data_IF_211207366734
#
_entry.id   IF_211207366734
#
_cell.length_a   1.000
_cell.length_b   1.000
_cell.length_c   1.000
_cell.angle_alpha   90.00
_cell.angle_beta   90.00
_cell.angle_gamma   90.00
#
_symmetry.space_group_name_H-M   'P 1'
#
loop_
_entity.id
_entity.type
_entity.pdbx_description
1 polymer ?
#
# COMPACT_ATOMS: atom_id res chain seq x y z
N UNK A 1 14.72 16.95 1.98
CA UNK A 1 14.65 15.66 3.47
C UNK A 1 15.27 14.71 3.35
N UNK A 2 16.14 14.33 4.17
CA UNK A 2 17.44 13.55 3.84
C UNK A 2 17.11 12.13 4.38
N UNK A 3 16.28 11.47 5.34
CA UNK A 3 15.82 10.24 5.94
C UNK A 3 13.51 10.80 5.79
N UNK A 4 13.58 9.32 5.91
CA UNK A 4 11.70 9.05 5.83
C UNK A 4 12.02 8.18 7.08
N UNK A 5 11.14 8.18 7.77
CA UNK A 5 10.70 7.22 9.15
C UNK A 5 8.99 7.35 8.98
N UNK A 6 8.72 5.98 8.60
CA UNK A 6 6.96 5.84 8.97
C UNK A 6 6.58 4.58 9.20
N UNK A 7 5.47 4.18 9.38
CA UNK A 7 4.79 2.91 9.77
C UNK A 7 3.87 2.33 8.73
N UNK A 8 3.77 1.08 8.27
CA UNK A 8 3.23 0.48 7.17
C UNK A 8 2.76 0.72 6.69
N UNK A 9 1.56 1.22 7.53
CA UNK A 9 0.18 2.09 6.83
C UNK A 9 0.86 3.68 5.91
N UNK A 10 2.17 4.23 6.11
CA UNK A 10 2.61 5.34 5.86
C UNK A 10 3.24 4.40 4.08
N UNK A 11 3.29 3.73 4.44
CA UNK A 11 4.16 2.82 2.71
C UNK A 11 3.16 2.41 2.38
N UNK A 12 2.29 1.35 2.50
CA UNK A 12 0.98 0.74 1.78
C UNK A 12 0.01 1.73 1.02
N UNK A 13 -0.40 2.49 1.80
CA UNK A 13 -1.27 3.97 1.50
C UNK A 13 -0.83 4.35 0.74
N UNK A 14 0.53 5.15 0.02
CA UNK A 14 0.86 5.57 -0.91
C UNK A 14 0.75 4.80 -1.98
N UNK A 15 1.74 3.45 -2.31
CA UNK A 15 0.93 2.20 -3.49
C UNK A 15 -0.27 2.54 -3.94
N UNK A 16 -1.07 1.93 -2.74
CA UNK A 16 -2.51 1.92 -3.04
C UNK A 16 -3.28 2.68 -4.02
N UNK A 17 -2.71 4.29 -3.65
CA UNK A 17 -2.90 5.65 -4.29
C UNK A 17 -2.95 5.35 -5.34
N UNK A 18 -1.92 4.91 -5.98
CA UNK A 18 -1.63 5.03 -7.30
C UNK A 18 -2.68 3.85 -8.13
N UNK A 19 -3.18 2.77 -7.36
CA UNK A 19 -3.71 1.79 -7.96
C UNK A 19 -5.54 2.21 -8.37
N UNK A 20 -6.31 2.96 -6.73
CA UNK A 20 -7.01 2.91 -6.82
C UNK A 20 -7.43 4.56 -5.64
N UNK A 21 -8.28 5.41 -6.12
CA UNK A 21 -8.60 6.27 -5.15
C UNK A 21 -8.93 6.32 -3.90
N UNK A 22 -8.60 6.92 -2.88
CA UNK A 22 -9.37 7.17 -1.26
C UNK A 22 -10.82 8.12 -1.74
N UNK A 23 -11.63 8.08 -0.75
CA UNK A 23 -12.73 8.97 -0.79
C UNK A 23 -12.73 9.51 0.31
N UNK A 24 -13.57 10.78 0.61
CA UNK A 24 -14.14 11.58 1.56
C UNK A 24 -15.37 10.76 2.08
N UNK A 25 -15.31 10.60 3.62
CA UNK A 25 -16.32 10.35 4.53
C UNK A 25 -16.85 11.25 5.71
N UNK A 26 -16.85 10.77 6.30
CA UNK A 26 -17.27 11.35 8.15
C UNK A 26 -16.76 10.12 8.91
N UNK A 27 -16.46 11.06 10.23
CA UNK A 27 -16.44 9.95 11.38
C UNK A 27 -17.51 9.25 11.77
N UNK A 28 -18.50 10.25 11.56
CA UNK A 28 -20.08 8.97 12.28
C UNK A 28 -21.07 8.34 11.78
N UNK A 29 -20.04 7.54 10.59
CA UNK A 29 -20.35 6.58 9.49
C UNK A 29 -20.46 5.07 10.52
N UNK A 30 -21.70 4.33 10.53
CA UNK A 30 -21.54 3.50 11.29
C UNK A 30 -20.62 2.32 10.72
N UNK A 31 -19.80 1.63 11.43
CA UNK A 31 -18.86 0.86 11.32
C UNK A 31 -19.55 -0.86 10.61
N UNK A 32 -20.52 -1.13 11.13
CA UNK A 32 -21.26 -2.45 10.81
C UNK A 32 -21.64 -2.14 9.29
N UNK A 33 -22.48 -0.39 8.48
CA UNK A 33 -22.83 -0.09 7.40
C UNK A 33 -22.11 -0.40 6.50
N UNK A 34 -20.16 0.05 7.46
CA UNK A 34 -19.02 0.50 6.24
C UNK A 34 -18.81 -0.93 5.88
N UNK A 35 -18.78 -2.62 6.91
CA UNK A 35 -17.85 -3.26 6.54
C UNK A 35 -19.25 -4.06 5.80
N UNK A 36 -20.32 -3.91 5.99
CA UNK A 36 -21.22 -4.72 4.94
C UNK A 36 -20.99 -4.48 3.46
N UNK A 37 -20.77 -3.14 3.10
CA UNK A 37 -20.89 -2.62 1.42
C UNK A 37 -18.69 -2.44 1.68
N UNK A 38 -17.68 -3.72 2.30
CA UNK A 38 -16.44 -3.31 2.11
C UNK A 38 -15.85 -2.55 1.89
N UNK A 39 -16.36 -1.11 2.67
CA UNK A 39 -15.89 -0.02 2.97
C UNK A 39 -14.62 0.23 4.51
N UNK A 40 -13.83 0.36 4.43
CA UNK A 40 -12.44 0.85 5.42
C UNK A 40 -12.37 2.23 5.93
N UNK A 41 -12.92 2.91 7.04
CA UNK A 41 -12.38 4.14 7.66
C UNK A 41 -11.57 4.17 8.20
N UNK A 42 -10.72 5.47 7.86
CA UNK A 42 -9.48 6.11 8.19
C UNK A 42 -9.72 7.37 8.40
N UNK A 43 -10.15 7.70 10.00
CA UNK A 43 -11.03 9.18 10.61
C UNK A 43 -12.26 9.63 9.51
N UNK A 44 -12.03 10.48 9.10
CA UNK A 44 -13.36 10.79 7.50
C UNK A 44 -12.79 10.42 6.41
N UNK A 45 -12.06 9.23 6.41
CA UNK A 45 -11.63 8.93 4.70
C UNK A 45 -12.27 7.72 4.43
N UNK A 46 -12.56 7.26 3.32
CA UNK A 46 -13.22 5.48 3.09
C UNK A 46 -12.11 5.12 2.03
N UNK A 47 -11.50 3.83 2.17
CA UNK A 47 -10.89 2.93 1.50
C UNK A 47 -11.78 1.91 0.91
N UNK A 48 -12.63 1.72 -0.35
CA UNK A 48 -13.03 0.24 -0.63
C UNK A 48 -11.58 -1.18 -0.71
N UNK A 49 -12.83 -2.10 -0.19
CA UNK A 49 -11.63 -3.01 0.16
C UNK A 49 -10.87 -3.17 -1.28
N UNK A 50 -12.09 -3.02 -2.52
CA UNK A 50 -11.08 -3.73 -3.78
C UNK A 50 -9.73 -2.85 -4.09
N UNK A 51 -9.53 -1.50 -3.06
CA UNK A 51 -8.07 -1.45 -3.36
C UNK A 51 -6.75 -1.95 -2.64
N UNK A 52 -7.71 -3.06 -1.58
CA UNK A 52 -6.05 -4.07 -1.48
C UNK A 52 -6.26 -5.17 -2.14
N UNK A 53 -7.61 -5.44 -2.82
CA UNK A 53 -7.60 -6.60 -4.17
C UNK A 53 -6.52 -5.87 -5.01
N UNK A 54 -6.78 -4.97 -5.45
CA UNK A 54 -5.65 -4.43 -6.33
C UNK A 54 -4.33 -4.23 -5.67
N UNK A 55 -3.94 -4.06 -4.65
CA UNK A 55 -2.68 -3.99 -4.25
C UNK A 55 -1.99 -5.61 -3.89
N UNK A 56 -2.99 -6.53 -3.56
CA UNK A 56 -2.72 -7.53 -3.72
C UNK A 56 -2.43 -8.46 -4.90
N UNK A 57 -3.00 -8.02 -5.92
CA UNK A 57 -2.67 -8.76 -7.00
C UNK A 57 -0.89 -8.08 -7.97
N UNK A 58 -1.08 -6.76 -7.60
CA UNK A 58 -0.07 -5.94 -7.63
C UNK A 58 1.42 -6.57 -6.82
N UNK A 59 1.51 -6.65 -5.82
CA UNK A 59 2.02 -7.41 -5.07
C UNK A 59 2.88 -8.58 -4.77
N UNK A 60 1.84 -9.21 -5.00
CA UNK A 60 2.04 -10.78 -4.96
C UNK A 60 3.14 -11.40 -5.84
N UNK A 61 3.27 -11.00 -7.85
CA UNK A 61 4.14 -11.29 -8.34
C UNK A 61 5.29 -10.39 -8.11
N UNK A 62 5.37 -9.37 -7.38
CA UNK A 62 6.71 -8.67 -7.12
C UNK A 62 7.73 -9.65 -5.54
N UNK A 63 6.88 -10.38 -4.92
CA UNK A 63 7.02 -10.80 -3.92
C UNK A 63 7.80 -12.50 -3.81
N UNK A 64 7.16 -13.04 -5.07
CA UNK A 64 7.99 -14.22 -5.71
C UNK A 64 8.99 -13.71 -6.80
N UNK A 65 9.24 -12.84 -6.80
CA UNK A 65 10.70 -12.53 -7.62
C UNK A 65 11.67 -12.60 -6.26
N UNK A 66 10.94 -11.68 -5.24
CA UNK A 66 11.99 -11.08 -4.40
C UNK A 66 12.30 -12.23 -3.70
N UNK A 67 11.40 -13.52 -3.12
CA UNK A 67 11.57 -14.59 -2.58
C UNK A 67 12.65 -15.25 -3.62
N UNK A 68 13.05 -15.35 -4.63
CA UNK A 68 13.60 -16.05 -5.77
C UNK A 68 15.16 -15.00 -5.31
N UNK A 69 14.87 -14.34 -5.47
CA UNK A 69 16.27 -12.84 -5.25
C UNK A 69 17.27 -13.47 -4.10
N UNK A 70 15.95 -13.66 -3.00
CA UNK A 70 16.93 -14.19 -1.65
C UNK A 70 17.75 -15.18 -1.57
N UNK A 71 16.82 -16.09 -2.26
CA UNK A 71 18.23 -17.60 -2.22
C UNK A 71 19.02 -17.62 -3.16
N UNK A 72 19.42 -16.24 -3.79
CA UNK A 72 20.76 -16.05 -4.54
C UNK A 72 21.26 -15.34 -3.86
N UNK A 73 21.05 -13.83 -3.40
CA UNK A 73 22.22 -13.05 -3.03
C UNK A 73 21.95 -11.54 -1.87
N UNK A 74 20.34 -11.74 -1.34
CA UNK A 74 19.83 -10.62 -0.99
C UNK A 74 18.89 -11.05 0.38
N UNK A 75 19.75 -10.21 1.53
CA UNK A 75 18.84 -10.12 2.45
C UNK A 75 18.09 -8.85 2.55
N UNK A 76 16.73 -9.05 2.62
CA UNK A 76 15.76 -8.23 2.47
C UNK A 76 15.46 -7.37 3.71
N UNK A 77 15.41 -5.99 4.16
CA UNK A 77 15.55 -5.33 5.21
C UNK A 77 14.48 -4.34 4.49
N UNK A 78 13.42 -3.67 5.75
CA UNK A 78 12.15 -2.91 5.30
C UNK A 78 12.82 -1.88 4.45
N UNK A 79 13.48 -1.14 4.38
CA UNK A 79 14.08 -0.11 3.49
C UNK A 79 14.19 -0.39 2.14
N UNK A 80 15.35 -1.61 2.34
CA UNK A 80 15.19 -2.41 0.92
C UNK A 80 14.35 -2.45 -0.06
N UNK A 81 13.09 -3.52 0.92
CA UNK A 81 12.12 -3.39 -0.08
C UNK A 81 10.46 -2.03 -0.31
N UNK A 82 10.88 -1.36 0.83
CA UNK A 82 10.79 0.14 0.21
C UNK A 82 10.90 0.32 -0.95
N UNK A 83 12.39 0.21 -1.29
CA UNK A 83 13.02 1.50 -2.54
C UNK A 83 12.78 0.26 -3.76
N UNK A 84 12.46 -1.27 -3.61
CA UNK A 84 11.99 -2.05 -4.09
C UNK A 84 10.55 -1.87 -4.70
N UNK A 85 9.63 -1.69 -3.95
CA UNK A 85 8.32 -1.23 -4.35
C UNK A 85 8.53 -0.47 -5.05
N UNK A 86 8.51 0.94 -4.47
CA UNK A 86 8.89 2.25 -5.00
C UNK A 86 9.42 2.29 -6.46
N UNK A 87 10.46 1.55 -6.72
CA UNK A 87 10.47 1.37 -8.33
C UNK A 87 9.57 0.48 -9.14
N UNK A 88 8.94 -0.62 -8.62
CA UNK A 88 8.26 -1.06 -9.54
C UNK A 88 6.91 -0.25 -9.63
N UNK A 89 6.48 0.28 -8.48
CA UNK A 89 5.37 0.89 -8.65
C UNK A 89 5.16 2.32 -9.70
N UNK A 90 6.33 2.63 -10.18
CA UNK A 90 6.74 3.59 -11.53
C UNK A 90 5.92 4.64 -11.69
N UNK A 91 5.10 5.35 -10.86
CA UNK A 91 4.54 6.33 -10.73
C UNK A 91 4.92 7.84 -10.21
N UNK A 92 5.13 8.52 -10.57
CA UNK A 92 5.65 10.06 -10.21
C UNK A 92 4.61 10.50 -9.03
N UNK A 93 3.25 10.31 -8.73
CA UNK A 93 2.43 10.54 -7.69
C UNK A 93 3.09 9.96 -5.93
N UNK A 94 3.53 8.68 -6.74
CA UNK A 94 4.21 8.09 -5.39
C UNK A 94 5.12 8.82 -4.91
N UNK A 95 5.27 8.97 -3.05
CA UNK A 95 7.04 9.43 -2.89
C UNK A 95 7.29 8.39 -2.36
N UNK A 96 7.75 7.45 -2.92
CA UNK A 96 8.48 6.28 -2.60
C UNK A 96 8.94 5.96 -4.21
N UNK A 97 8.70 6.85 -5.02
CA UNK A 97 9.38 6.66 -6.84
C UNK A 97 10.16 7.43 -6.93
#
# INVERSE_FOLDING_TARGET
VDVVVTTAGGIEEDLIKCLAPTYRGEFSLPGALLRSKGLNRIGNLLVPNDNYCKFENWIMPLFDQMLQEQSTENVWTPSKVIARLGKEINDESSYLY
#
